data_IF_311714354173
#
_entry.id   IF_311714354173
#
_cell.length_a   1.000
_cell.length_b   1.000
_cell.length_c   1.000
_cell.angle_alpha   90.00
_cell.angle_beta   90.00
_cell.angle_gamma   90.00
#
_symmetry.space_group_name_H-M   'P 1'
#
loop_
_entity.id
_entity.type
_entity.pdbx_description
1 polymer ?
#
# COMPACT_ATOMS: atom_id res chain seq x y z
N UNK A 1 23.62 1.47 37.50
CA UNK A 1 23.91 1.76 35.86
C UNK A 1 22.70 0.83 34.99
N UNK A 2 21.51 1.73 34.76
CA UNK A 2 20.41 0.64 34.21
C UNK A 2 20.52 1.07 32.52
N UNK A 3 20.94 0.02 32.07
CA UNK A 3 20.95 -0.34 30.79
C UNK A 3 19.55 -0.13 30.08
N UNK A 4 19.45 1.28 29.27
CA UNK A 4 18.22 1.81 28.48
C UNK A 4 18.34 0.78 27.37
N UNK A 5 17.20 0.00 27.47
CA UNK A 5 16.90 -0.69 26.18
C UNK A 5 16.59 0.38 24.76
N UNK A 6 17.59 0.10 24.33
CA UNK A 6 17.19 1.23 23.35
C UNK A 6 16.61 0.39 22.05
N UNK A 7 15.00 1.20 22.15
CA UNK A 7 13.76 0.83 20.99
C UNK A 7 14.62 1.29 19.82
N UNK A 8 14.78 -0.20 19.16
CA UNK A 8 15.31 0.00 17.66
C UNK A 8 14.37 0.27 16.81
N UNK A 9 14.80 1.71 16.14
CA UNK A 9 13.73 2.00 15.44
C UNK A 9 13.06 1.18 14.95
N UNK A 10 11.48 1.45 14.87
CA UNK A 10 10.57 0.71 14.11
C UNK A 10 11.11 1.28 12.44
N UNK A 11 11.65 0.24 11.78
CA UNK A 11 11.99 0.14 10.33
C UNK A 11 10.86 0.33 9.59
N UNK A 12 11.18 2.00 9.45
CA UNK A 12 10.00 2.51 8.19
C UNK A 12 9.32 1.42 6.88
N UNK A 13 8.96 1.24 7.30
CA UNK A 13 8.05 0.45 5.52
C UNK A 13 7.34 0.99 4.48
N UNK A 14 6.80 2.69 4.68
CA UNK A 14 6.91 3.27 3.50
C UNK A 14 7.78 4.56 3.51
N UNK A 15 8.19 4.41 1.83
CA UNK A 15 8.75 5.25 1.46
C UNK A 15 8.51 6.31 0.53
N UNK A 16 8.89 7.72 0.67
CA UNK A 16 8.54 8.73 -0.23
C UNK A 16 9.50 9.28 -1.18
N UNK A 17 9.63 8.93 -2.31
CA UNK A 17 10.93 9.61 -2.89
C UNK A 17 10.62 10.11 -4.65
N UNK A 18 11.56 10.98 -5.09
CA UNK A 18 11.50 11.76 -6.19
C UNK A 18 12.28 10.48 -7.12
N UNK A 19 13.41 10.00 -6.71
CA UNK A 19 13.68 8.98 -7.28
C UNK A 19 14.15 7.68 -7.09
N UNK A 20 14.29 6.11 -7.39
CA UNK A 20 14.29 5.30 -6.92
C UNK A 20 15.38 4.84 -7.92
N UNK A 21 15.26 3.31 -6.99
CA UNK A 21 16.76 2.36 -7.75
C UNK A 21 16.20 1.54 -8.94
N UNK A 22 16.33 1.62 -10.37
CA UNK A 22 15.63 0.88 -10.96
C UNK A 22 15.77 -0.83 -10.61
N UNK A 23 16.74 -1.34 -9.89
CA UNK A 23 17.05 -2.85 -9.64
C UNK A 23 16.01 -3.11 -8.42
N UNK A 24 15.20 -2.22 -7.87
CA UNK A 24 14.33 -2.51 -7.50
C UNK A 24 12.76 -2.50 -7.76
N UNK A 25 12.62 -2.04 -8.81
CA UNK A 25 11.49 -1.80 -9.62
C UNK A 25 10.83 -3.10 -9.81
N UNK A 26 11.68 -4.16 -10.18
CA UNK A 26 10.82 -5.15 -10.77
C UNK A 26 10.08 -5.40 -12.10
N UNK A 27 9.07 -6.33 -11.70
CA UNK A 27 8.12 -6.01 -12.85
C UNK A 27 6.87 -5.03 -12.35
N UNK A 28 6.67 -4.25 -14.03
CA UNK A 28 5.45 -3.73 -13.83
C UNK A 28 4.52 -4.14 -14.13
N UNK A 29 3.19 -4.11 -13.26
CA UNK A 29 1.89 -4.72 -13.27
C UNK A 29 0.59 -3.91 -13.89
N UNK A 30 1.41 -2.54 -13.83
CA UNK A 30 0.10 -1.76 -13.99
C UNK A 30 1.06 -0.47 -14.86
N UNK A 31 0.04 0.47 -15.84
CA UNK A 31 0.78 1.37 -17.08
C UNK A 31 -0.34 2.17 -17.04
N UNK A 32 -0.63 3.33 -16.86
CA UNK A 32 -1.15 4.34 -17.59
C UNK A 32 0.11 5.81 -18.34
N UNK A 33 -0.75 6.16 -19.26
CA UNK A 33 -0.02 7.13 -20.25
C UNK A 33 -0.54 8.45 -19.87
N UNK A 34 -0.21 9.00 -18.61
CA UNK A 34 -0.27 10.34 -17.80
C UNK A 34 1.08 11.37 -17.80
N UNK A 35 1.38 12.20 -18.62
CA UNK A 35 1.87 13.63 -18.73
C UNK A 35 2.28 14.52 -17.46
N UNK A 36 2.61 14.57 -16.72
CA UNK A 36 2.32 14.90 -15.58
C UNK A 36 4.00 15.91 -15.40
N UNK A 37 3.24 17.03 -14.59
CA UNK A 37 4.93 18.20 -14.40
C UNK A 37 5.98 17.77 -12.96
N UNK A 38 4.79 17.48 -12.00
CA UNK A 38 5.10 16.87 -11.07
C UNK A 38 5.06 15.41 -10.77
N UNK A 39 6.27 14.26 -10.06
CA UNK A 39 6.30 13.06 -9.69
C UNK A 39 6.92 12.65 -9.04
N UNK A 40 6.35 11.25 -8.38
CA UNK A 40 7.13 10.50 -7.27
C UNK A 40 6.85 9.39 -6.80
N UNK A 41 7.40 8.58 -6.08
CA UNK A 41 6.93 7.31 -5.91
C UNK A 41 6.95 7.00 -4.47
N UNK A 42 6.38 6.51 -4.59
CA UNK A 42 5.65 5.52 -3.10
C UNK A 42 6.06 4.30 -3.25
N UNK A 43 6.90 3.79 -2.31
CA UNK A 43 7.41 2.27 -1.50
C UNK A 43 6.74 1.88 -0.42
N UNK A 44 5.91 0.46 -0.82
CA UNK A 44 5.78 -0.10 0.67
C UNK A 44 6.51 -1.33 0.53
N UNK A 45 7.27 -1.79 1.39
CA UNK A 45 8.53 -2.47 1.69
C UNK A 45 7.33 -3.69 2.60
N UNK A 46 7.26 -4.82 2.41
CA UNK A 46 6.78 -6.11 2.99
C UNK A 46 8.00 -7.10 3.53
N UNK A 47 7.65 -7.94 4.54
CA UNK A 47 8.49 -8.65 4.99
C UNK A 47 7.67 -9.93 4.90
N UNK A 48 8.45 -11.03 4.33
CA UNK A 48 7.82 -12.38 4.46
C UNK A 48 8.16 -13.12 5.88
N UNK A 49 6.93 -13.89 6.97
CA UNK A 49 6.85 -14.23 7.80
C UNK A 49 6.49 -12.93 8.67
N UNK A 50 6.68 -11.99 8.27
CA UNK A 50 5.12 -10.57 9.26
C UNK A 50 4.81 -9.89 8.42
N UNK A 51 4.93 -9.91 6.95
CA UNK A 51 2.96 -9.49 6.40
C UNK A 51 2.71 -10.54 5.65
N UNK A 52 3.69 -11.42 5.06
CA UNK A 52 3.11 -12.13 4.00
C UNK A 52 3.91 -13.82 4.11
N UNK A 53 3.02 -14.78 3.66
CA UNK A 53 3.88 -16.01 3.79
C UNK A 53 3.71 -16.78 2.11
N UNK A 54 3.35 -16.10 1.05
CA UNK A 54 3.65 -16.67 -0.37
C UNK A 54 3.07 -15.79 -1.19
N UNK A 55 3.71 -16.25 -2.59
CA UNK A 55 3.05 -15.31 -3.84
C UNK A 55 1.92 -14.86 -4.15
N UNK A 56 0.92 -15.57 -3.63
CA UNK A 56 -0.23 -15.59 -3.78
C UNK A 56 -0.86 -14.36 -2.86
N UNK A 57 -0.53 -14.45 -1.87
CA UNK A 57 -0.60 -13.39 -0.87
C UNK A 57 -0.31 -11.92 -1.07
N UNK A 58 1.04 -11.37 -1.99
CA UNK A 58 1.29 -10.91 -2.59
C UNK A 58 0.02 -9.85 -3.47
N UNK A 59 -0.76 -11.10 -4.51
CA UNK A 59 -1.59 -10.59 -5.65
C UNK A 59 -3.06 -9.93 -4.67
N UNK A 60 -2.91 -10.35 -3.40
CA UNK A 60 -3.77 -10.14 -2.41
C UNK A 60 -3.66 -8.94 -1.89
N UNK A 61 -2.45 -8.33 -1.77
CA UNK A 61 -1.83 -7.24 -1.21
C UNK A 61 -2.10 -5.92 -2.38
N UNK A 62 -1.90 -6.65 -3.71
CA UNK A 62 -1.96 -5.71 -4.98
C UNK A 62 -3.74 -5.13 -4.84
N UNK A 63 -4.58 -6.27 -4.53
CA UNK A 63 -5.93 -6.49 -4.85
C UNK A 63 -6.52 -5.27 -4.10
N UNK A 64 -6.17 -5.21 -2.82
CA UNK A 64 -6.42 -4.39 -1.72
C UNK A 64 -5.73 -3.23 -1.98
N UNK A 65 -4.31 -2.74 -2.13
CA UNK A 65 -4.14 -1.41 -2.75
C UNK A 65 -5.40 -0.97 -4.22
N UNK A 66 -6.05 -1.46 -4.83
CA UNK A 66 -6.06 -1.68 -6.04
C UNK A 66 -7.42 -0.52 -5.44
N UNK A 67 -8.14 -1.80 -4.57
CA UNK A 67 -9.55 -1.16 -3.57
C UNK A 67 -9.90 0.12 -2.70
N UNK A 68 -8.28 0.08 -2.16
CA UNK A 68 -8.08 0.84 -1.31
C UNK A 68 -8.09 2.27 -1.76
N UNK A 69 -7.12 2.48 -2.94
CA UNK A 69 -7.12 3.78 -4.09
C UNK A 69 -8.51 4.21 -4.60
N UNK A 70 -9.66 3.44 -5.03
CA UNK A 70 -10.71 3.61 -5.69
C UNK A 70 -11.56 4.22 -4.74
N UNK A 71 -11.67 3.35 -3.51
CA UNK A 71 -12.48 4.23 -2.53
C UNK A 71 -12.16 5.61 -2.02
N UNK A 72 -10.82 6.01 -1.93
CA UNK A 72 -10.15 7.21 -1.59
C UNK A 72 -10.68 8.31 -2.77
N UNK A 73 -11.29 9.41 -1.39
CA UNK A 73 -11.84 10.78 -2.21
C UNK A 73 -10.49 11.31 -2.14
N UNK A 74 -9.16 11.48 -0.75
CA UNK A 74 -8.53 11.87 -0.32
C UNK A 74 -7.75 12.28 -1.17
N UNK A 75 -7.46 11.70 -2.40
CA UNK A 75 -5.75 12.08 -3.15
C UNK A 75 -6.13 12.30 -4.84
N UNK A 76 -7.73 13.01 -4.72
CA UNK A 76 -8.26 13.30 -6.09
C UNK A 76 -7.23 13.95 -7.24
N UNK A 77 -6.41 14.64 -6.74
CA UNK A 77 -5.40 15.66 -7.29
C UNK A 77 -4.10 14.56 -7.74
N UNK A 78 -3.96 13.24 -7.47
CA UNK A 78 -2.87 12.60 -7.59
C UNK A 78 -3.62 11.32 -8.81
N UNK A 79 -2.33 11.06 -9.73
CA UNK A 79 -2.17 9.79 -10.66
C UNK A 79 -1.96 8.89 -10.77
N UNK A 80 -2.70 7.63 -10.39
CA UNK A 80 -1.67 6.39 -10.56
C UNK A 80 -1.02 6.28 -11.56
N UNK A 81 0.07 6.69 -11.76
CA UNK A 81 1.05 6.37 -13.26
C UNK A 81 1.36 4.91 -13.12
N UNK A 82 2.04 4.22 -12.79
CA UNK A 82 2.68 2.85 -12.96
C UNK A 82 2.61 2.14 -11.39
N UNK A 83 2.39 0.79 -11.50
CA UNK A 83 3.08 0.16 -10.42
C UNK A 83 3.25 -0.89 -10.71
N UNK A 84 5.06 -1.21 -9.88
CA UNK A 84 5.70 -2.14 -10.13
C UNK A 84 6.24 -3.33 -8.88
N UNK A 85 6.13 -4.53 -9.04
CA UNK A 85 6.38 -5.21 -7.65
C UNK A 85 7.76 -5.82 -7.98
N UNK A 86 8.60 -5.92 -6.91
CA UNK A 86 10.36 -6.62 -6.59
C UNK A 86 9.58 -7.49 -5.86
N UNK A 87 10.24 -8.70 -6.11
CA UNK A 87 9.94 -10.05 -5.30
C UNK A 87 11.19 -10.64 -4.71
N UNK A 88 11.94 -10.38 -3.48
CA UNK A 88 13.14 -11.90 -3.41
C UNK A 88 12.62 -12.65 -2.26
N UNK A 89 13.55 -13.51 -1.93
CA UNK A 89 12.79 -14.54 -1.00
C UNK A 89 12.29 -14.14 0.28
N UNK A 90 12.71 -13.21 1.10
CA UNK A 90 11.97 -12.57 2.29
C UNK A 90 11.58 -11.30 2.16
N UNK A 91 11.67 -10.54 1.22
CA UNK A 91 11.09 -9.54 1.33
C UNK A 91 10.07 -9.21 -0.52
N UNK A 92 9.34 -8.14 -0.49
CA UNK A 92 8.76 -7.49 -1.89
C UNK A 92 8.18 -5.85 -1.14
N UNK A 93 8.38 -5.48 -2.46
CA UNK A 93 8.73 -3.87 -2.72
C UNK A 93 7.20 -4.03 -3.44
N UNK A 94 6.25 -3.50 -3.32
CA UNK A 94 5.49 -2.53 -4.08
C UNK A 94 5.73 -0.99 -4.69
N UNK A 95 6.00 -0.40 -5.51
CA UNK A 95 6.17 0.70 -6.03
C UNK A 95 4.98 1.48 -6.67
N UNK A 96 4.51 2.56 -6.36
CA UNK A 96 3.64 3.37 -7.13
C UNK A 96 4.17 4.32 -7.49
N UNK A 97 4.20 4.74 -8.60
CA UNK A 97 4.58 6.07 -9.70
C UNK A 97 3.72 6.84 -9.86
N UNK A 98 3.55 7.88 -9.19
CA UNK A 98 2.01 8.58 -9.02
C UNK A 98 2.88 10.24 -9.85
N UNK A 99 1.74 10.83 -10.21
CA UNK A 99 2.14 12.21 -11.27
C UNK A 99 1.00 12.67 -10.34
N UNK A 100 1.00 14.48 -10.49
CA UNK A 100 0.40 15.32 -10.81
C UNK A 100 0.67 16.68 -11.10
N UNK A 101 -0.63 17.49 -11.18
CA UNK A 101 -0.50 18.46 -11.74
C UNK A 101 0.12 19.61 -11.12
N UNK A 102 -0.11 19.99 -9.74
CA UNK A 102 0.14 21.06 -8.99
C UNK A 102 1.35 19.90 -7.80
N UNK A 103 2.23 21.16 -6.98
CA UNK A 103 3.05 20.39 -6.07
C UNK A 103 2.25 20.02 -5.10
N UNK A 104 2.91 18.75 -5.04
CA UNK A 104 2.54 17.70 -3.32
C UNK A 104 2.86 18.63 -2.46
N UNK A 105 1.89 18.80 -1.42
CA UNK A 105 1.89 19.64 0.18
C UNK A 105 2.47 18.28 1.05
N UNK A 106 2.95 19.09 2.36
CA UNK A 106 3.76 18.04 3.58
C UNK A 106 2.85 17.45 3.54
N UNK A 107 1.25 17.84 4.18
CA UNK A 107 0.35 17.06 4.57
C UNK A 107 -0.46 15.96 3.54
N UNK A 108 -0.58 16.11 2.84
CA UNK A 108 -0.98 15.21 1.65
C UNK A 108 -0.04 14.16 1.30
N UNK A 109 1.46 14.26 1.19
CA UNK A 109 2.77 13.40 1.54
C UNK A 109 2.78 12.59 2.54
N UNK A 110 2.48 12.97 4.06
CA UNK A 110 1.97 12.39 5.03
C UNK A 110 1.22 11.60 5.25
N UNK A 111 -0.15 12.01 5.02
CA UNK A 111 -1.09 11.61 4.52
C UNK A 111 -0.96 9.88 4.00
N UNK A 112 -0.62 10.26 2.57
CA UNK A 112 -0.27 9.45 1.69
C UNK A 112 0.54 7.59 1.99
N UNK A 113 1.43 8.22 2.57
CA UNK A 113 1.89 7.48 3.30
C UNK A 113 1.84 6.47 4.48
N UNK A 114 0.82 7.40 5.19
CA UNK A 114 0.24 6.81 6.29
C UNK A 114 -1.23 5.70 5.88
N UNK A 115 -1.44 6.11 4.45
CA UNK A 115 -2.82 5.28 3.84
C UNK A 115 -1.81 4.25 3.39
N UNK A 116 -0.67 4.24 2.59
CA UNK A 116 0.09 3.22 1.92
C UNK A 116 0.25 2.16 3.44
N UNK A 117 0.51 2.75 4.78
CA UNK A 117 0.55 1.79 5.34
C UNK A 117 -0.18 0.93 6.05
N UNK A 118 -1.71 1.78 6.12
CA UNK A 118 -2.87 0.85 6.77
C UNK A 118 -3.72 -0.25 5.61
N UNK A 119 -3.36 -0.22 4.49
CA UNK A 119 -3.46 -1.24 3.53
C UNK A 119 -3.57 -2.58 3.78
N UNK A 120 -4.61 -3.46 4.29
CA UNK A 120 -4.23 -5.10 5.14
C UNK A 120 -3.48 -5.71 4.08
N UNK A 121 -2.40 -6.34 4.84
CA UNK A 121 -2.11 -7.22 4.83
C UNK A 121 -2.57 -8.74 4.78
N UNK A 122 -2.39 -9.88 4.52
CA UNK A 122 -2.66 -10.41 4.82
C UNK A 122 -2.93 -11.54 6.09
N UNK A 123 -1.96 -10.28 7.18
CA UNK A 123 -1.41 -10.99 8.24
C UNK A 123 -2.26 -10.09 9.03
N UNK A 124 -2.94 -8.71 8.91
CA UNK A 124 -3.04 -7.77 9.65
C UNK A 124 -4.84 -7.64 9.16
N UNK A 125 -5.53 -8.83 8.26
CA UNK A 125 -7.00 -8.73 8.37
C UNK A 125 -7.42 -9.26 9.62
N UNK A 126 -7.52 -8.01 10.15
CA UNK A 126 -9.07 -7.97 11.12
C UNK A 126 -9.76 -8.96 10.65
N UNK A 127 -10.17 -9.98 11.20
CA UNK A 127 -11.24 -11.01 10.74
C UNK A 127 -12.62 -9.87 11.19
N UNK A 128 -13.22 -9.39 9.92
CA UNK A 128 -14.22 -9.16 9.66
C UNK A 128 -14.72 -10.10 10.09
N UNK A 129 -15.45 -10.16 11.02
CA UNK A 129 -16.52 -11.29 11.50
C UNK A 129 -17.62 -10.49 10.55
N UNK A 130 -17.68 -11.48 9.36
CA UNK A 130 -19.25 -10.86 8.97
C UNK A 130 -20.28 -11.69 9.63
N UNK A 131 -21.56 -10.68 10.44
CA UNK A 131 -21.84 -10.87 11.32
C UNK A 131 -23.36 -11.71 10.54
N UNK A 132 -23.75 -12.81 9.46
CA UNK A 132 -24.42 -13.36 9.06
C UNK A 132 -25.53 -13.23 10.02
N UNK A 133 -26.73 -13.23 9.47
CA UNK A 133 -28.02 -13.22 10.28
C UNK A 133 -28.45 -11.98 11.01
N UNK A 134 -29.60 -11.63 10.46
CA UNK A 134 -30.99 -12.10 10.43
C UNK A 134 -32.16 -11.30 9.48
N UNK A 135 -32.01 -12.08 8.48
CA UNK A 135 -33.68 -12.23 7.61
C UNK A 135 -34.32 -12.90 8.68
N UNK A 136 -35.35 -11.71 8.63
CA UNK A 136 -37.06 -11.92 9.43
C UNK A 136 -37.50 -12.40 7.92
N UNK A 137 -37.82 -13.25 7.87
CA UNK A 137 -39.00 -14.00 6.96
C UNK A 137 -39.74 -14.04 7.48
N UNK A 138 -40.93 -13.34 7.23
CA UNK A 138 -42.21 -13.15 7.40
C UNK A 138 -42.89 -14.53 7.20
N UNK A 139 -43.94 -14.77 7.95
CA UNK A 139 -44.54 -15.99 7.70
C UNK A 139 -46.51 -15.01 7.48
N UNK A 140 -46.40 -15.77 6.12
CA UNK A 140 -48.10 -15.49 5.49
C UNK A 140 -49.16 -16.43 6.21
N UNK A 141 -49.89 -15.88 6.97
CA UNK A 141 -51.03 -16.16 6.90
C UNK A 141 -51.96 -15.26 6.53
#
# INVERSE_FOLDING_TARGET
MTKTLETQPEEKTVFLCKETNPDFLGREIYADNVETPYNFYLIRKLYLAKEYQNLAEGEQFFEALCESWDESEQFEELIVKKIYVYVETELMYYTVYFGSFEPTTRDLRSALKQWMYEIPTTKNKKTVRMNETNVQVVPQE
#
